data_IF_288228608166
#
_entry.id   IF_288228608166
#
_cell.length_a   1.000
_cell.length_b   1.000
_cell.length_c   1.000
_cell.angle_alpha   90.00
_cell.angle_beta   90.00
_cell.angle_gamma   90.00
#
_symmetry.space_group_name_H-M   'P 1'
#
loop_
_entity.id
_entity.type
_entity.pdbx_description
1 polymer ?
#
# COMPACT_ATOMS: atom_id res chain seq x y z
N UNK A 1 8.01 -3.85 13.40
CA UNK A 1 7.32 -4.18 11.66
C UNK A 1 8.25 -2.28 11.31
N UNK A 2 8.72 -2.36 10.38
CA UNK A 2 8.95 -0.99 9.91
C UNK A 2 8.12 -0.04 10.27
N UNK A 3 8.31 1.20 10.41
CA UNK A 3 7.33 2.45 10.35
C UNK A 3 7.45 3.26 9.15
N UNK A 4 7.09 3.24 8.47
CA UNK A 4 6.88 3.79 7.00
C UNK A 4 6.36 5.06 7.53
N UNK A 5 7.01 6.33 6.21
CA UNK A 5 5.92 7.37 6.27
C UNK A 5 7.00 7.91 4.93
N UNK A 6 5.82 9.05 4.46
CA UNK A 6 6.05 9.98 3.18
C UNK A 6 5.17 9.92 2.42
N UNK A 7 5.24 10.95 1.49
CA UNK A 7 4.08 10.91 0.33
C UNK A 7 5.71 11.19 -0.75
N UNK A 8 5.58 10.52 -1.77
CA UNK A 8 6.71 10.12 -2.94
C UNK A 8 5.88 10.59 -4.20
N UNK A 9 6.14 11.89 -5.18
CA UNK A 9 6.02 11.72 -6.53
C UNK A 9 6.61 11.05 -7.01
N UNK A 10 6.53 10.39 -8.26
CA UNK A 10 7.41 9.22 -8.97
C UNK A 10 6.28 9.16 -10.18
N UNK A 11 7.17 8.66 -11.34
CA UNK A 11 7.41 8.26 -12.80
C UNK A 11 7.36 6.97 -12.87
N UNK A 12 6.54 6.33 -13.93
CA UNK A 12 5.91 4.69 -14.86
C UNK A 12 7.10 5.28 -15.75
N UNK A 13 7.95 4.30 -15.90
CA UNK A 13 8.87 3.95 -17.02
C UNK A 13 8.06 3.16 -18.41
N UNK A 14 8.41 3.71 -19.57
CA UNK A 14 7.88 3.16 -20.54
C UNK A 14 7.70 1.53 -20.61
N UNK A 15 8.59 0.96 -19.25
CA UNK A 15 8.59 -0.81 -19.20
C UNK A 15 8.09 -1.25 -18.29
N UNK A 16 6.46 -0.29 -17.86
CA UNK A 16 6.09 -0.28 -16.68
C UNK A 16 6.59 -0.56 -15.31
N UNK A 17 7.83 0.07 -14.65
CA UNK A 17 8.89 0.28 -13.81
C UNK A 17 9.11 1.22 -13.07
N UNK A 18 8.77 1.54 -12.03
CA UNK A 18 9.00 2.39 -10.92
C UNK A 18 9.96 2.45 -10.25
N UNK A 19 11.06 3.66 -10.10
CA UNK A 19 11.97 3.44 -9.02
C UNK A 19 11.52 4.12 -7.60
N UNK A 20 12.42 3.23 -6.87
CA UNK A 20 11.81 3.43 -5.36
C UNK A 20 12.70 4.70 -4.46
N UNK A 21 11.88 5.09 -4.04
CA UNK A 21 12.49 6.46 -3.58
C UNK A 21 13.37 5.97 -2.51
N UNK A 22 14.74 6.73 -2.51
CA UNK A 22 16.09 6.57 -1.93
C UNK A 22 15.80 6.36 0.17
N UNK A 23 14.31 7.65 0.20
CA UNK A 23 14.22 7.53 1.48
C UNK A 23 13.33 6.47 1.93
N UNK A 24 12.70 6.18 0.92
CA UNK A 24 11.43 5.09 1.51
C UNK A 24 12.97 4.04 1.84
N UNK A 25 13.33 3.39 0.84
CA UNK A 25 13.84 2.28 1.01
C UNK A 25 14.80 2.29 2.20
N UNK A 26 15.80 3.37 2.40
CA UNK A 26 16.34 3.97 3.98
C UNK A 26 15.27 3.39 5.14
N UNK A 27 14.31 3.88 5.22
CA UNK A 27 13.44 3.11 6.27
C UNK A 27 13.23 1.55 6.15
N UNK A 28 13.58 1.50 4.89
CA UNK A 28 13.43 -0.46 5.17
C UNK A 28 15.04 -1.20 5.46
N UNK A 29 15.81 -0.56 5.58
CA UNK A 29 17.14 -1.25 5.69
C UNK A 29 17.95 -0.91 4.86
N UNK A 30 18.04 0.43 3.82
CA UNK A 30 18.86 0.85 3.21
C UNK A 30 19.18 0.48 1.84
N UNK A 31 20.03 -0.71 1.80
CA UNK A 31 21.02 -1.30 0.66
C UNK A 31 19.67 -3.02 0.15
N UNK A 32 19.45 -2.66 -0.89
CA UNK A 32 18.87 -4.30 -1.01
C UNK A 32 19.37 -5.45 -1.81
N UNK A 33 19.04 -6.24 -2.78
CA UNK A 33 17.38 -6.21 -3.11
C UNK A 33 16.43 -6.30 -1.72
N UNK A 34 14.97 -5.85 -2.73
CA UNK A 34 13.98 -5.55 -1.48
C UNK A 34 13.05 -6.40 -2.42
N UNK A 35 12.32 -7.23 -1.56
CA UNK A 35 11.24 -7.60 -2.23
C UNK A 35 9.68 -6.92 -1.74
N UNK A 36 9.04 -7.02 -2.64
CA UNK A 36 7.24 -6.44 -1.98
C UNK A 36 6.39 -7.30 -2.48
N UNK A 37 5.63 -7.46 -1.67
CA UNK A 37 3.71 -7.71 -2.63
C UNK A 37 3.00 -6.66 -2.72
N UNK A 38 2.29 -6.60 -3.85
CA UNK A 38 1.68 -6.00 -4.66
C UNK A 38 0.04 -6.28 -5.06
N UNK A 39 -0.66 -5.72 -4.62
CA UNK A 39 -2.01 -6.31 -4.75
C UNK A 39 -3.41 -4.73 -4.98
N UNK A 40 -4.40 -4.96 -5.40
CA UNK A 40 -5.38 -4.13 -4.99
C UNK A 40 -5.93 -3.28 -4.05
N UNK A 41 -5.88 -2.36 -3.98
CA UNK A 41 -5.96 -1.23 -2.89
C UNK A 41 -7.69 -1.32 -2.47
N UNK A 42 -8.03 -1.03 -1.41
CA UNK A 42 -9.45 -0.72 -0.81
C UNK A 42 -10.47 0.20 -1.62
N UNK A 43 -9.09 1.44 -2.23
CA UNK A 43 -9.82 2.65 -3.45
C UNK A 43 -9.28 2.34 -4.16
N UNK A 44 -9.08 3.26 -5.60
CA UNK A 44 -8.55 2.79 -6.70
C UNK A 44 -7.06 3.03 -6.85
N UNK A 45 -6.55 2.33 -5.86
CA UNK A 45 -5.32 2.65 -6.16
C UNK A 45 -4.52 1.15 -5.57
N UNK A 46 -3.51 0.63 -5.39
CA UNK A 46 -2.44 -0.45 -4.94
C UNK A 46 -1.98 -0.55 -3.70
N UNK A 47 -1.58 -1.47 -3.35
CA UNK A 47 -1.18 -1.65 -1.50
C UNK A 47 0.18 -2.36 -1.98
N UNK A 48 1.16 -1.60 -1.29
CA UNK A 48 2.71 -2.42 -1.53
C UNK A 48 3.01 -3.25 -0.03
N UNK A 49 3.14 -3.67 -0.33
CA UNK A 49 3.62 -4.97 1.41
C UNK A 49 5.11 -5.29 0.88
N UNK A 50 6.15 -4.50 2.63
CA UNK A 50 7.33 -5.04 2.29
C UNK A 50 7.25 -6.64 2.93
N UNK A 51 8.36 -7.49 2.13
CA UNK A 51 8.20 -9.01 2.41
C UNK A 51 7.21 -9.64 4.16
N UNK A 52 8.16 -8.77 4.60
CA UNK A 52 8.06 -9.16 6.06
C UNK A 52 6.83 -8.34 7.30
N UNK A 53 6.63 -7.35 6.12
CA UNK A 53 4.75 -6.78 6.47
C UNK A 53 3.78 -7.89 5.70
N UNK A 54 4.20 -8.64 4.58
CA UNK A 54 3.04 -9.15 4.15
C UNK A 54 3.04 -10.84 4.51
N UNK A 55 4.06 -11.31 5.06
CA UNK A 55 3.97 -12.60 5.92
C UNK A 55 3.40 -12.27 6.96
N UNK A 56 3.44 -10.96 7.85
CA UNK A 56 2.65 -10.72 9.03
C UNK A 56 1.09 -10.87 8.76
N UNK A 57 0.99 -10.04 7.68
CA UNK A 57 -0.67 -10.12 6.98
C UNK A 57 -1.03 -10.97 6.61
N UNK A 58 -0.35 -12.14 6.07
CA UNK A 58 -0.56 -14.01 5.35
C UNK A 58 -1.18 -14.51 6.84
N UNK A 59 -0.58 -14.28 8.11
CA UNK A 59 -0.82 -15.29 9.24
C UNK A 59 -1.99 -14.46 9.83
N UNK A 60 -2.47 -13.32 9.74
CA UNK A 60 -3.56 -13.12 10.13
C UNK A 60 -5.06 -13.31 9.48
N UNK A 61 -4.62 -13.30 8.03
CA UNK A 61 -5.52 -13.79 6.89
C UNK A 61 -6.05 -15.12 7.42
N UNK A 62 -4.79 -16.66 7.34
CA UNK A 62 -4.86 -17.65 7.63
C UNK A 62 -5.59 -18.10 8.47
N UNK A 63 -5.68 -17.12 9.65
CA UNK A 63 -6.73 -17.82 10.92
C UNK A 63 -8.67 -17.59 10.30
N UNK A 64 -8.87 -17.13 9.08
CA UNK A 64 -10.08 -16.76 9.14
C UNK A 64 -10.77 -18.07 8.64
N UNK A 65 -12.28 -17.93 8.46
CA UNK A 65 -12.84 -19.04 8.45
C UNK A 65 -13.06 -19.67 6.58
N UNK A 66 -12.80 -20.06 6.29
CA UNK A 66 -13.05 -20.34 4.85
C UNK A 66 -14.95 -20.93 4.23
N UNK A 67 -15.42 -21.29 5.44
CA UNK A 67 -17.02 -21.73 5.33
C UNK A 67 -17.36 -20.76 5.44
N UNK A 68 -17.42 -19.88 6.41
CA UNK A 68 -17.92 -18.23 6.16
C UNK A 68 -17.50 -17.34 4.68
N UNK A 69 -18.90 -16.78 4.13
CA UNK A 69 -19.16 -16.30 2.88
C UNK A 69 -18.48 -15.00 2.79
N UNK A 70 -18.42 -14.32 3.84
CA UNK A 70 -18.22 -13.15 3.90
C UNK A 70 -16.48 -13.16 3.85
N UNK A 71 -15.79 -13.85 4.83
CA UNK A 71 -13.93 -14.18 5.12
C UNK A 71 -13.72 -14.98 4.00
N UNK A 72 -14.29 -15.79 3.18
CA UNK A 72 -13.86 -16.00 1.81
C UNK A 72 -13.91 -15.09 0.57
N UNK A 73 -14.99 -14.42 0.48
CA UNK A 73 -14.97 -13.15 -0.48
C UNK A 73 -13.47 -11.96 0.45
N UNK A 74 -13.64 -11.77 1.56
CA UNK A 74 -12.49 -10.91 2.17
C UNK A 74 -11.19 -11.66 1.55
N UNK A 75 -10.70 -13.03 1.88
CA UNK A 75 -9.52 -13.52 1.65
C UNK A 75 -9.90 -12.82 -0.34
N UNK A 76 -10.43 -13.56 -1.07
CA UNK A 76 -10.71 -13.32 -2.33
C UNK A 76 -10.46 -11.54 -2.79
N UNK A 77 -10.71 -10.98 -2.33
CA UNK A 77 -10.90 -9.51 -2.75
C UNK A 77 -9.32 -8.94 -2.59
N UNK A 78 -8.90 -9.28 -1.03
CA UNK A 78 -7.76 -8.81 -0.97
C UNK A 78 -6.98 -9.33 -1.66
N UNK A 79 -6.63 -10.99 -1.73
CA UNK A 79 -5.55 -11.40 -3.03
C UNK A 79 -5.53 -11.11 -3.92
N UNK A 80 -6.67 -10.11 -4.34
CA UNK A 80 -6.84 -10.02 -5.96
C UNK A 80 -5.71 -9.75 -6.99
N UNK A 81 -4.94 -10.01 -7.91
CA UNK A 81 -3.66 -9.20 -8.43
C UNK A 81 -2.65 -9.10 -7.07
N UNK A 82 -2.38 -10.34 -6.21
CA UNK A 82 -1.60 -10.42 -5.70
C UNK A 82 -0.40 -10.47 -6.79
N UNK A 83 0.82 -9.81 -6.22
CA UNK A 83 2.10 -10.19 -6.66
C UNK A 83 3.60 -10.40 -6.48
N UNK A 84 4.66 -10.96 -6.24
CA UNK A 84 5.35 -10.33 -5.76
C UNK A 84 6.51 -9.56 -6.48
N UNK A 85 7.24 -8.77 -6.31
CA UNK A 85 8.07 -7.68 -7.11
C UNK A 85 9.24 -7.73 -6.43
N UNK A 86 10.58 -7.86 -6.87
CA UNK A 86 11.84 -7.40 -6.51
C UNK A 86 12.86 -5.90 -7.18
N UNK A 87 12.95 -5.18 -6.20
CA UNK A 87 13.96 -4.24 -6.85
C UNK A 87 15.08 -4.61 -8.30
N UNK A 88 15.30 -3.99 -9.19
CA UNK A 88 16.55 -4.02 -9.74
C UNK A 88 17.60 -3.48 -8.93
N UNK A 89 18.43 -3.68 -10.21
CA UNK A 89 20.24 -2.87 -9.73
C UNK A 89 20.45 -1.65 -9.60
N UNK A 90 19.12 -1.34 -9.88
CA UNK A 90 18.67 0.68 -10.18
C UNK A 90 17.58 0.97 -9.52
N UNK A 91 17.09 0.01 -8.12
CA UNK A 91 16.05 0.51 -7.18
C UNK A 91 15.20 0.69 -7.52
N UNK A 92 14.23 -0.59 -8.87
CA UNK A 92 13.15 -0.22 -9.57
C UNK A 92 12.43 -1.37 -9.65
N UNK A 93 11.14 -1.49 -9.29
CA UNK A 93 10.05 -2.71 -9.41
C UNK A 93 9.39 -2.37 -10.70
N UNK A 94 9.09 -3.75 -11.29
CA UNK A 94 8.33 -3.93 -12.47
C UNK A 94 7.09 -4.79 -12.25
N UNK A 95 5.86 -3.55 -12.63
CA UNK A 95 4.60 -3.64 -12.61
C UNK A 95 3.37 -4.54 -13.24
N UNK A 96 2.89 -5.46 -12.99
CA UNK A 96 2.13 -5.85 -14.32
C UNK A 96 0.97 -4.52 -14.00
N UNK A 97 0.73 -5.08 -15.56
CA UNK A 97 -0.17 -3.95 -16.27
C UNK A 97 -1.45 -3.77 -15.82
N UNK A 98 -2.10 -5.41 -15.47
CA UNK A 98 -3.82 -5.36 -15.12
C UNK A 98 -3.50 -4.60 -13.88
N UNK A 99 -2.74 -4.73 -13.05
CA UNK A 99 -2.32 -3.95 -11.84
C UNK A 99 -2.18 -1.83 -11.93
N UNK A 100 -1.87 -1.71 -13.09
CA UNK A 100 -1.52 -0.56 -13.13
C UNK A 100 -3.06 0.00 -14.20
N UNK A 101 -3.67 -0.80 -14.75
CA UNK A 101 -4.96 -0.41 -15.42
C UNK A 101 -6.09 -0.47 -14.39
N UNK A 102 -5.97 -1.41 -13.09
CA UNK A 102 -6.79 -1.44 -12.10
C UNK A 102 -6.57 0.24 -11.23
N UNK A 103 -5.31 0.71 -11.40
CA UNK A 103 -5.30 2.10 -10.28
C UNK A 103 -5.47 3.16 -11.33
N UNK A 104 -5.30 2.73 -12.56
CA UNK A 104 -5.59 4.07 -13.27
C UNK A 104 -4.57 4.75 -13.85
N UNK A 105 -3.02 3.88 -13.56
CA UNK A 105 -1.79 4.37 -13.63
C UNK A 105 -1.35 4.62 -14.83
N UNK A 106 -0.81 5.61 -15.20
CA UNK A 106 -0.29 5.93 -16.90
C UNK A 106 1.17 6.61 -16.90
N UNK A 107 1.12 7.35 -16.20
CA UNK A 107 2.56 8.08 -16.04
C UNK A 107 2.78 8.73 -14.37
N UNK A 108 2.21 9.40 -14.45
CA UNK A 108 2.18 10.06 -12.94
C UNK A 108 2.15 9.27 -11.45
N UNK A 109 2.73 8.86 -10.56
CA UNK A 109 2.46 8.49 -9.49
C UNK A 109 2.81 9.02 -8.25
N UNK A 110 1.79 8.79 -7.33
CA UNK A 110 2.47 8.89 -5.79
C UNK A 110 2.26 7.49 -4.90
N UNK A 111 3.57 7.81 -4.34
CA UNK A 111 3.73 6.08 -3.22
C UNK A 111 3.37 7.23 -1.87
N UNK A 112 2.48 6.56 -1.23
CA UNK A 112 1.90 7.05 0.23
C UNK A 112 2.49 6.28 1.24
N UNK A 113 3.22 6.20 1.75
CA UNK A 113 3.96 5.82 2.62
C UNK A 113 3.21 5.86 4.20
N UNK A 114 2.65 4.78 4.84
CA UNK A 114 2.01 4.92 6.03
C UNK A 114 2.37 3.77 7.12
N UNK A 115 2.43 3.35 7.97
CA UNK A 115 2.48 2.41 9.17
C UNK A 115 3.46 1.66 8.42
N UNK A 116 3.15 0.47 8.17
CA UNK A 116 3.85 -0.59 7.77
C UNK A 116 3.64 -0.70 6.08
N UNK A 117 2.75 -0.32 5.23
CA UNK A 117 2.79 -0.61 4.05
C UNK A 117 2.67 0.86 3.11
N UNK A 118 2.74 0.97 1.98
CA UNK A 118 2.60 1.96 1.02
C UNK A 118 1.25 2.17 0.31
N UNK A 119 0.85 2.81 -0.44
CA UNK A 119 0.02 3.06 -1.34
C UNK A 119 0.43 3.24 -2.50
N UNK A 120 -0.39 3.15 -4.10
CA UNK A 120 0.26 3.72 -4.69
C UNK A 120 -0.88 4.16 -6.03
N UNK A 121 -0.90 4.99 -6.18
CA UNK A 121 -1.89 5.63 -6.80
C UNK A 121 -1.28 6.71 -8.34
N UNK A 122 -2.63 7.19 -9.09
CA UNK A 122 -2.29 7.49 -10.10
C UNK A 122 -2.12 9.16 -9.39
N UNK A 123 -1.90 10.14 -9.42
CA UNK A 123 -1.58 11.31 -8.85
C UNK A 123 -2.92 12.35 -9.34
N UNK A 124 -3.12 12.33 -10.21
CA UNK A 124 -4.69 12.82 -10.76
C UNK A 124 -5.66 12.08 -9.25
N UNK A 125 -6.10 11.17 -9.53
CA UNK A 125 -7.11 10.48 -9.18
C UNK A 125 -6.75 10.71 -7.22
N UNK A 126 -5.46 10.43 -6.83
CA UNK A 126 -4.94 10.82 -5.62
C UNK A 126 -5.08 12.37 -5.00
N UNK A 127 -5.02 13.42 -5.88
CA UNK A 127 -5.25 14.68 -5.54
C UNK A 127 -6.94 15.06 -5.45
N UNK A 128 -7.80 14.07 -6.37
CA UNK A 128 -9.30 14.20 -6.05
C UNK A 128 -9.66 13.40 -5.12
N UNK A 129 -8.62 12.22 -3.97
CA UNK A 129 -9.28 11.97 -3.02
C UNK A 129 -8.36 12.33 -2.00
N UNK A 130 -7.37 13.34 -1.77
CA UNK A 130 -7.52 14.38 -0.84
C UNK A 130 -8.23 15.62 -0.51
N UNK A 131 -8.62 15.62 -2.20
CA UNK A 131 -9.92 16.96 -2.04
C UNK A 131 -11.58 16.61 -1.27
N UNK A 132 -11.40 15.20 -0.99
CA UNK A 132 -12.65 14.27 -0.55
C UNK A 132 -11.92 14.40 1.30
N UNK A 133 -10.94 15.11 1.47
CA UNK A 133 -11.05 14.66 2.82
C UNK A 133 -11.69 15.90 3.65
N UNK A 134 -12.11 14.53 5.10
CA UNK A 134 -13.43 15.08 5.22
C UNK A 134 -13.44 16.83 5.99
N UNK A 135 -14.60 17.63 5.73
CA UNK A 135 -15.00 18.66 6.01
C UNK A 135 -14.57 19.15 8.00
N UNK A 136 -14.62 17.55 8.36
CA UNK A 136 -14.11 17.35 9.44
C UNK A 136 -13.47 16.57 10.06
N UNK A 137 -12.40 16.74 9.74
CA UNK A 137 -11.39 15.95 9.85
C UNK A 137 -11.18 15.74 11.50
N UNK A 138 -11.34 16.97 12.09
CA UNK A 138 -11.57 16.87 13.38
C UNK A 138 -12.48 16.02 14.48
N UNK A 139 -13.49 16.10 14.06
CA UNK A 139 -14.81 15.11 14.44
C UNK A 139 -13.77 13.71 13.95
N UNK A 140 -13.63 13.59 12.99
CA UNK A 140 -12.85 11.99 12.54
C UNK A 140 -11.58 11.63 13.52
N UNK A 141 -10.75 12.72 13.89
CA UNK A 141 -9.84 12.35 15.08
C UNK A 141 -10.26 12.59 16.14
N UNK A 142 -10.75 13.08 16.74
CA UNK A 142 -12.36 12.97 17.99
C UNK A 142 -12.85 11.66 18.06
N UNK A 143 -13.24 11.22 17.47
CA UNK A 143 -14.37 9.73 17.04
C UNK A 143 -13.19 8.60 16.88
N UNK A 144 -11.95 8.68 16.39
CA UNK A 144 -11.48 7.67 16.37
C UNK A 144 -9.90 7.69 17.47
N UNK A 145 -9.63 8.90 18.09
CA UNK A 145 -8.13 9.09 18.78
C UNK A 145 -9.04 9.68 20.51
N UNK A 146 -10.14 10.30 20.10
CA UNK A 146 -10.66 10.68 21.47
C UNK A 146 -11.73 9.98 22.90
N UNK A 147 -11.72 9.07 21.80
CA UNK A 147 -12.31 7.27 22.85
C UNK A 147 -11.26 6.48 23.46
N UNK A 148 -10.05 6.81 22.97
CA UNK A 148 -9.22 5.79 24.13
C UNK A 148 -9.17 5.97 25.92
N UNK A 149 -10.31 5.29 26.55
CA UNK A 149 -10.11 4.92 27.70
C UNK A 149 -9.00 4.32 28.16
N UNK A 150 -7.76 4.47 28.66
CA UNK A 150 -6.97 4.23 29.36
C UNK A 150 -7.11 2.60 29.77
N UNK A 151 -6.73 1.91 29.01
CA UNK A 151 -6.80 0.35 29.44
C UNK A 151 -5.18 -0.49 30.46
N UNK A 152 -5.85 0.40 31.58
CA UNK A 152 -4.81 -0.09 32.91
C UNK A 152 -3.53 0.32 32.97
N UNK A 153 -2.65 0.91 33.19
CA UNK A 153 -2.63 0.41 34.92
C UNK A 153 -2.98 -1.24 35.19
#
# INVERSE_FOLDING_TARGET
MPQLHGEYECKLDSKSRIRMPSPLLRQLGGSGPFTFFVNRGFEKCLMIYPEKVWENTLERINELNVYRTEDRNFIRYFFRGVSDVTTDGADRILLNRSLLDYAGITKEVILFAYLDRIEMWDKVTYDEWLDREPEDFANLAEKVLGKQEIAGQ
#
